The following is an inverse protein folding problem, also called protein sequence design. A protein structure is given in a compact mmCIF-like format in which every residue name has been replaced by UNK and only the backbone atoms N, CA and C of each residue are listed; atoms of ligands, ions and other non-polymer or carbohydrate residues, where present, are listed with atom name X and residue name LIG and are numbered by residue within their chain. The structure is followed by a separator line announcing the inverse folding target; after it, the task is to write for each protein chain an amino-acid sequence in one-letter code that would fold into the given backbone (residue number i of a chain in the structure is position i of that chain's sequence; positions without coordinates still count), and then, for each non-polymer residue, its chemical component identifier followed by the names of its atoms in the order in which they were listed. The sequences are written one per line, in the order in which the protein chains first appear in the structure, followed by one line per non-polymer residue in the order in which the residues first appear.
data_IF_268005621896
#
_entry.id   IF_268005621896
#
_cell.length_a   1.000
_cell.length_b   1.000
_cell.length_c   1.000
_cell.angle_alpha   90.00
_cell.angle_beta   90.00
_cell.angle_gamma   90.00
#
_symmetry.space_group_name_H-M   'P 1'
#
loop_
_entity.id
_entity.type
_entity.pdbx_description
1 polymer ?
#
# COMPACT_ATOMS: atom_id res chain seq x y z
N UNK A 1 28.66 -17.87 15.08
CA UNK A 1 27.45 -16.48 14.98
C UNK A 1 26.56 -17.50 14.82
N UNK A 2 25.50 -16.73 15.68
CA UNK A 2 23.73 -17.07 15.21
C UNK A 2 22.70 -16.03 14.58
N UNK A 3 22.59 -16.35 13.17
CA UNK A 3 21.97 -15.20 12.46
C UNK A 3 20.48 -15.84 12.40
N UNK A 4 19.88 -14.74 13.19
CA UNK A 4 18.42 -15.36 13.15
C UNK A 4 17.27 -14.46 11.72
N UNK A 5 17.53 -15.09 11.37
CA UNK A 5 17.14 -14.16 9.77
C UNK A 5 15.22 -14.52 9.43
N UNK A 6 15.36 -13.31 9.03
CA UNK A 6 13.07 -12.90 8.34
C UNK A 6 13.15 -13.53 7.61
N UNK A 7 11.43 -13.93 7.39
CA UNK A 7 10.91 -15.05 6.09
C UNK A 7 10.54 -13.66 5.79
N UNK A 8 10.99 -13.09 4.13
CA UNK A 8 10.25 -12.29 3.41
C UNK A 8 9.19 -12.87 3.20
N UNK A 9 7.83 -12.10 3.56
CA UNK A 9 6.70 -12.94 2.78
C UNK A 9 6.68 -12.45 1.49
N UNK A 10 6.62 -13.91 0.57
CA UNK A 10 6.18 -13.94 -0.50
C UNK A 10 4.33 -13.66 -0.99
N UNK A 11 3.76 -14.09 0.34
CA UNK A 11 2.38 -14.38 0.01
C UNK A 11 1.66 -12.85 0.00
N UNK A 12 1.28 -12.73 -1.37
CA UNK A 12 0.36 -11.23 -1.46
C UNK A 12 -1.00 -11.51 -1.69
N UNK A 13 -1.51 -10.11 -1.18
CA UNK A 13 -3.39 -9.96 -1.81
C UNK A 13 -3.08 -8.52 -2.39
N UNK A 14 -4.15 -8.89 -3.38
CA UNK A 14 -4.62 -8.18 -4.02
C UNK A 14 -6.05 -6.97 -3.36
N UNK A 15 -5.41 -5.69 -3.19
CA UNK A 15 -6.70 -4.70 -2.43
C UNK A 15 -7.65 -3.82 -3.35
N UNK A 16 -8.29 -3.68 -3.03
CA UNK A 16 -8.80 -2.16 -4.29
C UNK A 16 -8.48 -1.09 -3.45
N UNK A 17 -8.70 -0.03 -3.81
CA UNK A 17 -9.10 1.20 -2.88
C UNK A 17 -8.96 2.02 -3.94
N UNK A 18 -9.95 3.38 -3.22
CA UNK A 18 -10.86 3.71 -4.21
C UNK A 18 -9.65 5.31 -4.08
N UNK A 19 -8.92 5.97 -4.63
CA UNK A 19 -8.01 7.41 -4.63
C UNK A 19 -8.79 8.73 -4.87
N UNK A 20 -9.49 9.39 -4.09
CA UNK A 20 -9.88 10.53 -4.05
C UNK A 20 -8.64 12.01 -4.49
N UNK A 21 -9.47 12.52 -5.12
CA UNK A 21 -7.70 14.41 -5.48
C UNK A 21 -8.84 14.91 -3.96
N UNK A 22 -7.33 15.36 -3.97
CA UNK A 22 -8.16 16.05 -2.51
C UNK A 22 -7.80 17.72 -3.08
N UNK A 23 -6.66 17.72 -3.70
CA UNK A 23 -7.07 19.09 -4.38
C UNK A 23 -8.44 19.37 -5.60
N UNK A 24 -9.13 18.61 -5.78
CA UNK A 24 -10.15 18.43 -6.76
C UNK A 24 -9.87 18.44 -8.22
N UNK A 25 -8.55 18.08 -8.90
CA UNK A 25 -7.98 17.86 -10.33
C UNK A 25 -8.66 16.65 -10.85
N UNK A 26 -9.41 15.82 -10.32
CA UNK A 26 -10.16 14.84 -10.75
C UNK A 26 -11.18 14.06 -10.17
N UNK A 27 -11.94 13.05 -11.20
CA UNK A 27 -13.16 12.44 -10.18
C UNK A 27 -12.28 10.85 -9.22
N UNK A 28 -12.91 10.85 -8.27
CA UNK A 28 -12.39 9.37 -7.60
C UNK A 28 -12.08 8.37 -8.77
N UNK A 29 -11.39 7.74 -8.45
CA UNK A 29 -10.64 6.25 -8.99
C UNK A 29 -10.35 5.46 -8.30
N UNK A 30 -10.94 3.35 -8.67
CA UNK A 30 -10.26 2.54 -7.92
C UNK A 30 -9.36 2.22 -8.84
N UNK A 31 -8.39 1.87 -7.76
CA UNK A 31 -7.18 1.25 -8.47
C UNK A 31 -7.00 -0.31 -7.53
N UNK A 32 -6.67 -1.14 -8.28
CA UNK A 32 -6.81 -2.64 -7.68
C UNK A 32 -4.88 -3.17 -7.57
N UNK A 33 -4.14 -3.31 -6.70
CA UNK A 33 -2.70 -3.37 -6.18
C UNK A 33 -2.40 -4.50 -5.41
N UNK A 34 -1.53 -5.30 -5.61
CA UNK A 34 -0.71 -6.37 -5.04
C UNK A 34 0.06 -6.00 -4.50
N UNK A 35 -0.13 -6.41 -2.60
CA UNK A 35 0.69 -6.08 -1.49
C UNK A 35 1.14 -7.40 -0.49
N UNK A 36 1.81 -7.29 -0.18
CA UNK A 36 2.47 -8.19 0.80
C UNK A 36 1.75 -8.05 1.88
N UNK A 37 0.80 -9.72 1.90
CA UNK A 37 -0.42 -10.00 3.17
C UNK A 37 -0.04 -9.59 4.51
N UNK A 38 1.27 -9.66 4.98
CA UNK A 38 1.89 -9.25 6.05
C UNK A 38 2.84 -8.12 6.26
N UNK A 39 2.58 -6.59 4.65
CA UNK A 39 3.19 -5.95 4.64
C UNK A 39 2.23 -4.74 5.68
N UNK A 40 2.69 -3.95 5.07
CA UNK A 40 2.16 -2.55 6.21
C UNK A 40 1.49 -1.35 5.34
N UNK A 41 1.53 -0.48 5.52
CA UNK A 41 0.22 0.62 5.07
C UNK A 41 1.35 1.09 3.82
N UNK A 42 2.40 1.42 4.28
CA UNK A 42 3.58 2.15 3.42
C UNK A 42 3.92 1.52 2.34
N UNK A 43 3.46 -0.06 2.68
CA UNK A 43 3.76 -1.44 1.35
C UNK A 43 2.60 -0.71 0.21
N UNK A 44 1.24 -0.73 0.70
CA UNK A 44 -0.05 -0.02 -0.10
C UNK A 44 0.10 1.00 -0.52
N UNK A 45 0.52 1.91 0.25
CA UNK A 45 0.81 3.58 -0.51
C UNK A 45 2.05 3.64 -1.45
N UNK A 46 2.94 2.96 -1.45
CA UNK A 46 3.88 2.56 -2.37
C UNK A 46 3.39 2.05 -3.39
N UNK A 47 2.76 1.01 -3.47
CA UNK A 47 2.16 0.77 -4.87
C UNK A 47 1.07 0.84 -5.16
N UNK A 48 -0.25 2.07 -4.75
CA UNK A 48 -1.24 2.44 -4.78
C UNK A 48 -0.30 3.55 -5.69
N UNK A 49 0.75 4.49 -5.15
CA UNK A 49 1.13 5.62 -5.78
C UNK A 49 2.17 5.63 -6.98
N UNK A 50 2.73 4.49 -6.90
CA UNK A 50 3.00 3.38 -8.98
C UNK A 50 1.92 3.55 -9.08
N UNK A 51 0.94 2.96 -9.33
CA UNK A 51 -0.61 2.70 -9.79
C UNK A 51 -1.04 3.62 -10.11
N UNK A 52 -0.97 4.89 -9.67
CA UNK A 52 -1.86 6.48 -9.63
C UNK A 52 -1.11 7.47 -10.18
N UNK A 53 0.50 6.78 -10.83
CA UNK A 53 1.41 8.04 -11.27
C UNK A 53 1.43 9.49 -9.92
N UNK A 54 1.57 8.93 -8.59
CA UNK A 54 2.26 9.78 -8.04
C UNK A 54 3.04 10.71 -7.90
N UNK A 55 3.23 12.13 -8.09
CA UNK A 55 4.17 13.14 -8.10
C UNK A 55 4.77 12.87 -6.73
N UNK A 56 6.59 13.66 -6.58
CA UNK A 56 7.10 13.79 -5.68
C UNK A 56 6.60 14.89 -4.64
N UNK A 57 5.72 15.70 -5.37
CA UNK A 57 5.08 16.85 -4.30
C UNK A 57 4.02 16.25 -3.73
N UNK A 58 3.40 15.20 -4.20
CA UNK A 58 1.99 14.30 -3.62
C UNK A 58 2.09 13.38 -2.67
N UNK A 59 1.67 13.04 -1.91
CA UNK A 59 1.05 12.02 -0.88
C UNK A 59 -0.34 11.14 -0.74
N UNK A 60 -0.33 10.00 -0.38
CA UNK A 60 -1.87 9.80 -0.14
C UNK A 60 -1.90 9.34 1.33
N UNK A 61 -3.05 9.95 2.04
CA UNK A 61 -3.46 9.49 3.01
C UNK A 61 -4.65 8.22 3.31
N UNK A 62 -4.46 7.09 3.66
CA UNK A 62 -5.19 6.11 3.78
C UNK A 62 -6.05 6.34 4.77
N UNK A 63 -7.69 5.64 4.59
CA UNK A 63 -8.73 5.83 5.47
C UNK A 63 -9.88 4.58 5.42
N UNK A 64 -10.12 4.24 6.52
CA UNK A 64 -11.27 3.49 6.08
C UNK A 64 -12.74 4.14 6.63
N UNK A 65 -13.37 3.87 6.22
CA UNK A 65 -14.83 4.39 5.90
C UNK A 65 -15.57 3.46 6.50
N UNK A 66 -16.62 4.07 7.57
CA UNK A 66 -17.77 3.16 7.79
C UNK A 66 -18.77 3.96 8.03
N UNK A 67 -19.90 3.42 8.29
CA UNK A 67 -21.66 4.48 8.13
C UNK A 67 -21.39 5.64 7.33
N UNK A 68 -20.57 6.50 6.19
CA UNK A 68 -20.29 7.10 5.56
C UNK A 68 -19.55 8.42 6.20
N UNK A 69 -18.67 7.98 7.42
CA UNK A 69 -17.71 8.66 8.12
C UNK A 69 -16.07 8.16 7.94
N UNK A 70 -15.25 9.12 8.07
CA UNK A 70 -13.92 8.36 8.44
C UNK A 70 -13.72 7.65 10.16
N UNK A 71 -14.07 6.25 9.79
CA UNK A 71 -13.85 5.67 10.89
C UNK A 71 -12.63 6.06 11.68
N UNK A 72 -11.49 5.55 10.48
CA UNK A 72 -10.08 5.76 11.20
C UNK A 72 -9.09 5.95 10.25
N UNK A 73 -7.98 7.29 10.56
CA UNK A 73 -6.92 7.27 9.48
C UNK A 73 -5.84 6.37 9.73
N UNK A 74 -5.46 6.12 8.44
CA UNK A 74 -4.34 5.13 8.42
C UNK A 74 -3.11 5.69 8.53
N UNK A 75 -2.56 6.67 9.08
CA UNK A 75 -1.46 7.49 9.19
C UNK A 75 0.27 7.25 9.65
N UNK A 76 0.11 5.89 10.86
CA UNK A 76 1.03 4.88 10.86
C UNK A 76 1.58 4.24 9.27
N UNK A 77 2.68 4.62 9.15
CA UNK A 77 3.17 3.40 7.90
C UNK A 77 3.82 2.34 8.20
N UNK A 78 3.97 1.96 9.04
CA UNK A 78 4.36 0.62 9.68
C UNK A 78 2.90 -0.05 10.50
N UNK A 79 2.11 0.59 10.12
CA UNK A 79 0.74 -0.34 10.59
C UNK A 79 0.41 -1.74 9.56
N UNK A 80 0.39 -2.90 10.13
CA UNK A 80 0.14 -4.00 9.35
C UNK A 80 -1.06 -3.95 8.78
N UNK A 81 -0.99 -3.99 7.19
CA UNK A 81 -1.87 -4.57 6.37
C UNK A 81 -3.20 -5.32 6.98
N UNK A 82 -2.29 -6.48 8.02
CA UNK A 82 -3.75 -7.20 8.70
C UNK A 82 -4.70 -7.07 9.54
N UNK A 83 -4.62 -5.18 9.78
CA UNK A 83 -5.45 -4.63 10.60
C UNK A 83 -6.83 -4.32 9.95
N UNK A 84 -6.72 -4.45 7.78
CA UNK A 84 -7.32 -3.86 7.07
C UNK A 84 -8.23 -5.55 6.75
N UNK A 85 -9.39 -5.75 6.75
CA UNK A 85 -10.22 -6.88 6.69
C UNK A 85 -10.59 -6.71 5.22
N UNK A 86 -10.97 -7.52 4.05
CA UNK A 86 -11.21 -7.87 3.15
C UNK A 86 -12.53 -7.29 2.92
N UNK A 87 -13.46 -7.34 3.54
CA UNK A 87 -15.19 -6.57 3.97
C UNK A 87 -15.01 -5.08 3.83
N UNK A 88 -13.79 -4.31 4.56
CA UNK A 88 -13.36 -3.45 4.70
C UNK A 88 -13.69 -2.40 3.48
N UNK A 89 -14.11 -0.98 3.82
CA UNK A 89 -13.79 -0.14 2.93
C UNK A 89 -12.74 1.10 3.05
N UNK A 90 -11.88 1.49 2.21
CA UNK A 90 -10.46 1.56 2.52
C UNK A 90 -10.61 2.87 1.04
N UNK A 91 -9.78 4.15 1.47
CA UNK A 91 -10.03 4.92 0.25
C UNK A 91 -8.30 5.65 0.26
N UNK A 92 -8.19 6.02 -0.32
CA UNK A 92 -6.74 6.93 -0.53
C UNK A 92 -6.91 8.28 -0.52
N UNK A 93 -6.78 9.66 0.41
CA UNK A 93 -6.59 10.93 -0.48
C UNK A 93 -5.35 11.00 -0.96
N UNK A 94 -5.30 11.32 -2.04
CA UNK A 94 -4.07 12.27 -3.10
C UNK A 94 -4.32 13.45 -2.22
N UNK A 95 -3.18 14.17 -2.04
CA UNK A 95 -3.09 15.29 -0.90
C UNK A 95 -1.27 15.91 -1.73
N UNK A 96 -1.40 17.47 -1.61
CA UNK A 96 -0.32 17.75 -1.97
C UNK A 96 0.50 18.94 -0.71
N UNK A 97 1.86 18.45 -0.47
CA UNK A 97 2.48 18.43 0.41
C UNK A 97 3.19 19.84 0.35
N UNK A 98 2.97 20.76 -0.36
CA UNK A 98 3.44 22.31 -0.52
C UNK A 98 3.18 22.98 0.56
N UNK A 99 4.24 22.73 1.90
CA UNK A 99 3.86 23.98 3.15
C UNK A 99 4.08 23.12 4.09
N UNK A 100 4.67 23.99 5.06
CA UNK A 100 4.10 23.84 6.66
C UNK A 100 3.21 24.08 7.50
N UNK A 101 2.68 23.29 8.26
CA UNK A 101 1.15 24.14 8.70
C UNK A 101 -0.03 24.01 8.55
N UNK A 102 0.05 22.81 7.64
CA UNK A 102 -1.73 22.47 6.62
C UNK A 102 -2.44 21.51 7.86
N UNK A 103 -3.80 22.12 7.94
CA UNK A 103 -4.99 21.58 8.50
C UNK A 103 -6.08 20.53 7.51
N UNK A 104 -6.23 19.56 8.36
CA UNK A 104 -7.20 18.51 7.16
C UNK A 104 -8.77 19.28 7.45
N UNK A 105 -9.13 18.99 6.51
CA UNK A 105 -10.65 18.99 6.02
C UNK A 105 -11.41 18.30 5.82
N UNK A 106 -12.23 17.75 6.57
CA UNK A 106 -12.97 16.20 6.67
C UNK A 106 -14.44 16.92 6.50
N UNK A 107 -15.12 16.70 4.93
CA UNK A 107 -15.98 16.83 4.20
C UNK A 107 -16.98 15.44 4.55
N UNK A 108 -18.35 15.56 5.42
CA UNK A 108 -19.13 14.85 5.49
C UNK A 108 -20.44 15.23 4.85
N UNK A 109 -21.46 14.06 4.02
CA UNK A 109 -22.71 14.25 3.37
C UNK A 109 -23.60 14.07 3.75
N UNK A 110 -24.43 15.05 3.98
CA UNK A 110 -25.93 14.76 4.76
C UNK A 110 -26.98 15.43 3.88
N UNK A 111 -28.20 14.30 3.91
CA UNK A 111 -29.45 15.12 3.45
C UNK A 111 -30.52 14.50 4.77
N UNK A 112 -31.82 15.24 4.25
CA UNK A 112 -32.78 14.99 5.43
C UNK A 112 -33.47 13.79 4.97
N UNK A 113 -33.89 12.81 5.89
CA UNK A 113 -34.11 11.84 5.93
C UNK A 113 -35.80 11.93 5.44
N UNK A 114 -36.45 11.48 4.63
CA UNK A 114 -37.61 11.26 4.15
C UNK A 114 -38.48 10.19 5.25
N UNK A 115 -37.96 9.67 5.82
CA UNK A 115 -38.29 8.47 6.82
C UNK A 115 -38.20 9.03 8.42
N UNK A 116 -40.17 8.98 8.46
CA UNK A 116 -40.51 10.12 10.22
C UNK A 116 -40.21 9.39 10.89
N UNK A 117 -39.56 8.43 11.11
CA UNK A 117 -39.84 7.46 12.26
C UNK A 117 -38.39 7.24 13.37
N UNK A 118 -37.72 8.30 12.89
CA UNK A 118 -35.82 8.32 13.98
C UNK A 118 -36.47 9.74 14.23
N UNK A 119 -36.20 9.24 15.87
CA UNK A 119 -36.70 10.24 17.19
C UNK A 119 -35.25 11.18 17.25
N UNK A 120 -34.19 11.23 16.14
CA UNK A 120 -33.42 12.21 16.07
C UNK A 120 -33.03 12.87 14.71
N UNK A 121 -33.54 14.07 14.77
CA UNK A 121 -33.18 14.98 13.80
C UNK A 121 -33.12 15.20 12.41
N UNK A 122 -33.78 13.92 12.07
CA UNK A 122 -33.95 13.75 10.62
C UNK A 122 -33.04 13.70 9.45
N UNK A 123 -32.01 13.52 10.26
CA UNK A 123 -30.64 13.89 9.18
C UNK A 123 -30.27 12.47 8.60
N UNK A 124 -29.79 12.04 7.05
CA UNK A 124 -29.05 10.43 6.34
C UNK A 124 -27.93 11.21 6.21
N UNK A 125 -27.16 10.23 7.07
CA UNK A 125 -25.34 10.90 5.85
C UNK A 125 -25.64 9.14 4.77
N UNK A 126 -24.46 9.86 3.43
CA UNK A 126 -24.71 9.14 2.88
C UNK A 126 -22.82 9.23 2.09
N UNK A 127 -23.11 8.48 1.14
CA UNK A 127 -21.33 8.48 0.16
C UNK A 127 -20.02 8.28 0.82
N UNK A 128 -18.87 8.70 0.88
CA UNK A 128 -17.83 8.77 1.46
C UNK A 128 -17.25 10.21 1.73
N UNK A 129 -16.93 10.20 2.80
CA UNK A 129 -16.31 11.70 3.18
C UNK A 129 -15.27 12.24 2.13
N UNK A 130 -14.63 13.38 1.57
CA UNK A 130 -13.72 14.14 1.19
C UNK A 130 -12.83 14.82 2.05
N UNK A 131 -11.77 14.28 1.61
CA UNK A 131 -11.00 14.74 2.43
C UNK A 131 -10.20 15.87 1.88
N UNK A 132 -9.42 17.21 2.04
CA UNK A 132 -8.22 18.23 1.60
C UNK A 132 -7.26 18.68 2.44
N UNK A 133 -6.76 19.32 2.58
CA UNK A 133 -5.75 20.53 3.42
C UNK A 133 -5.98 21.75 3.18
N UNK A 134 -5.70 22.23 4.13
CA UNK A 134 -5.86 24.16 4.08
C UNK A 134 -4.65 24.65 4.61
N UNK A 135 -4.08 25.50 3.64
CA UNK A 135 -3.08 25.84 4.29
C UNK A 135 -3.50 27.23 5.09
N UNK A 136 -2.63 27.61 6.65
CA UNK A 136 -2.74 28.93 7.09
C UNK A 136 -3.45 28.49 8.70
N UNK A 137 -2.85 28.96 9.52
CA UNK A 137 -3.34 28.71 11.21
C UNK A 137 -5.02 29.17 11.32
N UNK A 138 -5.01 30.76 10.26
CA UNK A 138 -6.69 31.03 10.60
C UNK A 138 -7.11 31.01 9.41
N UNK A 139 -8.21 29.86 9.38
CA UNK A 139 -9.17 29.39 8.79
C UNK A 139 -10.66 30.47 8.54
N UNK A 140 -11.16 30.86 7.90
CA UNK A 140 -12.22 31.46 7.45
C UNK A 140 -12.85 30.70 6.84
N UNK A 141 -14.26 31.25 7.04
CA UNK A 141 -15.36 30.42 6.37
C UNK A 141 -14.94 30.13 4.87
N UNK A 142 -14.76 31.37 4.10
CA UNK A 142 -14.38 31.69 2.85
C UNK A 142 -13.57 30.66 2.56
N UNK A 143 -12.34 30.23 2.77
CA UNK A 143 -11.25 29.45 2.71
C UNK A 143 -11.92 27.89 2.46
N UNK A 144 -13.36 27.40 3.78
CA UNK A 144 -13.77 26.10 3.55
C UNK A 144 -14.67 25.97 2.09
N UNK A 145 -15.20 27.01 2.15
CA UNK A 145 -16.20 27.49 0.52
C UNK A 145 -15.10 27.17 -0.23
N UNK A 146 -14.24 27.63 -0.55
CA UNK A 146 -13.68 27.48 -1.93
C UNK A 146 -12.85 26.17 -1.42
N UNK A 147 -12.36 25.94 -0.48
CA UNK A 147 -12.09 24.26 -0.69
C UNK A 147 -13.16 23.40 -0.68
N UNK A 148 -14.48 23.58 -0.60
CA UNK A 148 -15.13 22.85 -1.11
C UNK A 148 -15.82 22.78 -2.62
N UNK A 149 -15.86 24.25 -2.92
CA UNK A 149 -16.42 24.37 -4.39
C UNK A 149 -15.29 23.48 -4.97
N UNK A 150 -13.99 23.15 -5.11
CA UNK A 150 -12.91 23.01 -5.72
C UNK A 150 -13.16 21.57 -5.09
N UNK A 151 -13.14 21.10 -4.46
CA UNK A 151 -12.94 19.83 -4.40
C UNK A 151 -14.44 18.86 -5.10
N UNK A 152 -15.68 19.65 -4.99
CA UNK A 152 -16.73 19.15 -5.70
C UNK A 152 -17.00 19.65 -7.04
N UNK A 153 -15.62 20.25 -7.99
CA UNK A 153 -16.06 20.69 -8.68
C UNK A 153 -15.84 19.28 -10.10
N UNK A 154 -15.14 18.28 -9.64
CA UNK A 154 -15.05 17.24 -10.65
C UNK A 154 -16.55 16.44 -10.38
N UNK A 155 -17.39 16.69 -10.03
CA UNK A 155 -18.69 15.97 -9.70
C UNK A 155 -19.78 16.52 -10.20
N UNK A 156 -19.54 18.00 -10.94
CA UNK A 156 -20.30 18.56 -11.81
C UNK A 156 -21.16 17.72 -12.38
N UNK A 157 -22.64 17.59 -12.99
CA UNK A 157 -22.76 17.32 -14.25
C UNK A 157 -22.31 17.56 -15.31
N UNK A 158 -22.29 17.47 -16.33
CA UNK A 158 -22.36 17.75 -17.19
C UNK A 158 -23.38 18.86 -18.28
N UNK A 159 -23.68 19.91 -18.22
CA UNK A 159 -24.63 20.77 -18.42
C UNK A 159 -25.00 20.14 -20.00
N UNK A 160 -26.42 19.58 -20.26
CA UNK A 160 -26.91 19.05 -20.87
C UNK A 160 -27.33 20.03 -21.79
N UNK A 161 -26.62 20.66 -22.94
CA UNK A 161 -27.02 22.17 -23.72
C UNK A 161 -28.62 21.48 -24.89
N UNK A 162 -29.87 21.57 -23.53
CA UNK A 162 -31.36 20.98 -24.45
C UNK A 162 -31.38 22.78 -24.60
N UNK A 163 -31.18 23.12 -25.68
CA UNK A 163 -32.24 24.53 -26.21
C UNK A 163 -32.97 23.59 -27.16
N UNK A 164 -34.34 24.24 -26.42
CA UNK A 164 -35.76 23.71 -27.41
C UNK A 164 -35.45 24.33 -27.80
N UNK A 165 -35.41 24.92 -29.17
CA UNK A 165 -35.81 25.68 -30.19
C UNK A 165 -37.14 24.94 -30.87
N UNK A 166 -38.42 26.20 -29.82
CA UNK A 166 -39.69 26.23 -30.43
C UNK A 166 -39.58 26.49 -31.95
N UNK A 167 -39.98 25.98 -33.13
CA UNK A 167 -40.03 26.42 -34.36
C UNK A 167 -40.79 25.71 -35.00
N UNK A 168 -41.85 25.79 -35.47
CA UNK A 168 -43.38 25.00 -36.05
C UNK A 168 -42.98 24.98 -37.52
N UNK A 169 -43.85 24.00 -38.26
CA UNK A 169 -44.06 23.26 -39.49
C UNK A 169 -43.86 24.05 -40.62
N UNK A 170 -43.22 23.48 -41.60
CA UNK A 170 -43.80 23.14 -42.98
C UNK A 170 -42.47 22.80 -44.08
N UNK A 171 -43.19 22.04 -45.11
CA UNK A 171 -42.34 21.57 -45.90
C UNK A 171 -41.65 20.94 -46.45
N UNK A 172 -42.14 19.44 -47.81
CA UNK A 172 -41.19 18.60 -48.02
C UNK A 172 -40.76 19.07 -49.36
N UNK A 173 -39.72 17.93 -49.72
CA UNK A 173 -39.04 17.55 -51.07
C UNK A 173 -37.31 17.97 -51.32
N UNK A 174 -37.25 16.90 -50.92
CA UNK A 174 -35.96 15.47 -52.13
C UNK A 174 -35.08 16.34 -52.97
N UNK A 175 -33.28 16.03 -52.51
CA UNK A 175 -33.20 14.98 -53.92
C UNK A 175 -31.47 14.75 -53.85
N UNK A 176 -30.76 13.64 -54.45
CA UNK A 176 -30.13 12.99 -53.81
C UNK A 176 -28.67 13.55 -54.81
N UNK A 177 -27.23 12.89 -54.52
CA UNK A 177 -26.27 13.13 -55.63
C UNK A 177 -25.25 13.85 -55.09
N UNK A 178 -24.07 13.82 -55.20
CA UNK A 178 -23.02 12.51 -55.22
C UNK A 178 -21.60 13.31 -55.48
N UNK A 179 -20.44 12.62 -54.36
CA UNK A 179 -19.10 13.09 -55.02
C UNK A 179 -18.13 13.58 -54.89
N UNK A 180 -16.98 13.03 -54.08
CA UNK A 180 -15.75 13.08 -53.87
C UNK A 180 -15.12 14.80 -54.42
N UNK A 181 -14.17 14.84 -53.81
CA UNK A 181 -12.66 15.58 -54.75
C UNK A 181 -11.66 16.15 -53.31
N UNK A 182 -9.96 15.38 -53.55
CA UNK A 182 -9.15 16.17 -53.41
C UNK A 182 -8.73 17.44 -52.64
N UNK A 183 -7.83 17.51 -51.58
CA UNK A 183 -6.24 18.07 -51.61
C UNK A 183 -6.16 19.51 -51.32
N UNK A 184 -5.88 20.06 -50.53
CA UNK A 184 -4.44 21.21 -49.74
C UNK A 184 -3.93 22.37 -50.74
N UNK A 185 -3.45 22.91 -50.16
CA UNK A 185 -2.97 24.01 -50.34
C UNK A 185 -2.52 25.48 -50.86
N UNK A 186 -2.52 26.47 -50.29
CA UNK A 186 -2.38 28.15 -51.16
C UNK A 186 -2.29 29.20 -50.42
N UNK A 187 -1.34 29.58 -50.00
CA UNK A 187 -1.78 31.01 -48.91
C UNK A 187 -2.27 32.33 -49.27
N UNK A 188 -2.44 33.31 -48.03
CA UNK A 188 -1.95 34.80 -48.49
C UNK A 188 -2.91 35.31 -49.30
N UNK A 189 -3.56 37.17 -48.87
CA UNK A 189 -3.03 37.50 -48.08
C UNK A 189 -4.23 38.62 -47.81
N UNK A 190 -3.91 39.36 -46.45
CA UNK A 190 -4.66 40.46 -45.75
C UNK A 190 -6.06 41.10 -46.45
N UNK A 191 -7.21 41.25 -45.54
CA UNK A 191 -7.67 42.59 -45.15
C UNK A 191 -8.13 42.65 -43.32
N UNK A 192 -7.15 43.57 -42.97
CA UNK A 192 -8.17 43.95 -41.31
C UNK A 192 -9.21 44.17 -41.62
N UNK A 193 -10.01 43.79 -40.60
CA UNK A 193 -11.23 44.92 -39.62
C UNK A 193 -11.15 44.21 -38.55
N UNK A 194 -11.15 45.08 -37.48
CA UNK A 194 -11.30 44.82 -36.35
C UNK A 194 -12.86 44.48 -36.15
N UNK A 195 -12.78 43.35 -35.09
CA UNK A 195 -13.74 43.78 -33.74
C UNK A 195 -13.48 42.58 -32.87
N UNK A 196 -13.69 42.97 -31.81
CA UNK A 196 -13.20 43.10 -30.37
C UNK A 196 -13.65 41.39 -30.22
N UNK A 197 -13.25 40.93 -30.47
CA UNK A 197 -13.13 39.50 -29.50
C UNK A 197 -13.06 39.47 -27.65
N UNK A 198 -14.12 40.10 -26.74
CA UNK A 198 -14.62 39.85 -25.77
C UNK A 198 -14.27 38.41 -25.77
N UNK A 199 -13.22 37.60 -25.02
CA UNK A 199 -13.38 36.70 -24.67
C UNK A 199 -13.41 36.91 -23.18
N UNK A 200 -14.75 36.83 -22.91
CA UNK A 200 -15.51 36.52 -21.22
C UNK A 200 -15.01 35.85 -20.47
N UNK A 201 -13.14 35.97 -20.21
CA UNK A 201 -12.92 35.03 -18.83
C UNK A 201 -14.22 35.74 -17.66
N UNK A 202 -14.36 34.37 -17.54
CA UNK A 202 -15.82 34.04 -16.53
C UNK A 202 -14.95 33.98 -15.31
N UNK A 203 -14.49 34.64 -14.61
CA UNK A 203 -13.96 35.11 -13.08
C UNK A 203 -15.03 35.83 -12.54
N UNK A 204 -15.99 35.22 -12.37
CA UNK A 204 -17.36 35.46 -11.72
C UNK A 204 -17.66 34.88 -10.79
N UNK A 205 -17.47 34.99 -9.24
CA UNK A 205 -18.12 34.01 -8.36
C UNK A 205 -19.39 33.37 -8.22
N UNK A 206 -19.36 31.62 -8.98
CA UNK A 206 -20.50 31.25 -8.45
C UNK A 206 -20.32 31.02 -6.84
N UNK A 207 -21.50 31.25 -6.49
CA UNK A 207 -22.00 31.50 -4.63
C UNK A 207 -22.06 29.67 -4.71
N UNK A 208 -21.27 29.38 -3.58
CA UNK A 208 -21.72 27.69 -3.33
C UNK A 208 -22.87 27.60 -2.78
N UNK A 209 -23.40 26.49 -3.11
CA UNK A 209 -24.89 26.04 -3.52
C UNK A 209 -25.33 25.54 -1.90
N UNK A 210 -24.20 25.01 -1.36
CA UNK A 210 -24.24 24.14 -0.39
C UNK A 210 -24.25 24.78 1.08
N UNK A 211 -25.26 24.52 1.93
CA UNK A 211 -25.13 24.85 3.65
C UNK A 211 -23.99 23.87 4.44
N UNK A 212 -22.55 24.86 4.89
CA UNK A 212 -21.98 24.43 5.41
C UNK A 212 -21.88 24.51 7.06
N UNK A 213 -21.47 23.18 7.97
CA UNK A 213 -21.78 22.92 9.27
C UNK A 213 -20.48 22.55 9.59
N UNK A 214 -20.36 23.23 11.06
CA UNK A 214 -18.78 22.83 11.97
C UNK A 214 -19.50 21.64 13.09
N UNK A 215 -19.02 20.67 12.84
CA UNK A 215 -19.07 19.86 13.72
C UNK A 215 -17.77 19.39 14.96
N UNK A 216 -17.90 18.24 15.86
CA UNK A 216 -17.62 17.80 16.29
C UNK A 216 -17.12 16.78 16.43
N UNK A 217 -16.10 15.64 16.86
CA UNK A 217 -15.43 14.16 16.75
C UNK A 217 -16.63 13.43 16.81
N UNK A 218 -17.84 13.70 17.20
CA UNK A 218 -18.74 13.09 17.74
C UNK A 218 -19.73 13.01 16.92
N UNK A 219 -19.74 13.79 15.97
CA UNK A 219 -20.59 14.10 14.92
C UNK A 219 -22.30 14.90 15.83
N UNK A 220 -22.01 15.05 16.80
CA UNK A 220 -23.00 16.26 17.55
C UNK A 220 -23.10 17.40 17.88
N UNK A 221 -22.01 17.96 17.64
CA UNK A 221 -21.96 19.62 17.04
C UNK A 221 -22.60 20.39 15.94
N UNK A 222 -23.35 20.49 15.68
CA UNK A 222 -24.04 21.24 14.51
C UNK A 222 -24.16 23.10 14.53
N UNK A 223 -22.63 23.17 14.01
CA UNK A 223 -22.69 25.18 14.00
C UNK A 223 -22.63 25.34 12.53
N UNK A 224 -23.50 26.48 12.26
CA UNK A 224 -23.50 27.05 10.64
C UNK A 224 -21.96 27.81 10.49
N UNK A 225 -21.51 27.64 8.93
CA UNK A 225 -20.02 28.48 8.97
C UNK A 225 -20.75 29.38 7.86
N UNK A 226 -20.70 30.54 8.27
CA UNK A 226 -20.48 32.23 7.43
C UNK A 226 -19.26 32.31 6.69
N UNK A 227 -19.34 33.03 5.68
CA UNK A 227 -18.11 33.38 4.89
C UNK A 227 -16.91 34.38 6.26
N UNK A 228 -17.37 35.23 6.69
CA UNK A 228 -16.53 35.80 7.72
C UNK A 228 -15.99 35.52 9.37
N UNK A 229 -16.92 33.69 9.08
CA UNK A 229 -16.12 32.84 10.71
C UNK A 229 -14.66 32.52 10.46
N UNK A 230 -14.47 33.09 11.34
CA UNK A 230 -13.17 32.70 12.38
C UNK A 230 -13.24 31.28 12.62
N UNK A 231 -12.52 30.03 12.19
CA UNK A 231 -12.51 28.80 12.74
C UNK A 231 -10.97 28.63 13.45
N UNK A 232 -11.36 28.65 14.86
CA UNK A 232 -10.04 28.18 15.33
C UNK A 232 -10.65 26.81 15.87
N UNK A 233 -10.06 25.36 15.10
CA UNK A 233 -9.88 24.21 15.55
C UNK A 233 -8.83 23.67 15.70
N UNK A 234 -7.94 22.46 15.91
CA UNK A 234 -7.27 21.93 16.21
C UNK A 234 -6.80 21.14 14.80
N UNK A 235 -6.25 20.29 14.13
CA UNK A 235 -5.12 20.14 13.32
C UNK A 235 -6.34 19.07 12.34
N UNK A 236 -7.54 18.41 12.76
CA UNK A 236 -8.68 18.21 11.89
C UNK A 236 -9.86 19.14 11.61
N UNK A 237 -10.66 19.76 10.70
CA UNK A 237 -11.84 20.54 10.21
C UNK A 237 -12.70 19.65 10.01
N UNK A 238 -13.92 19.32 10.69
CA UNK A 238 -15.11 18.13 10.22
C UNK A 238 -16.30 19.50 9.93
N UNK A 239 -16.22 19.11 8.84
CA UNK A 239 -17.50 19.69 8.31
C UNK A 239 -18.91 18.85 8.08
N UNK A 240 -20.35 18.96 7.92
CA UNK A 240 -21.63 18.88 7.09
C UNK A 240 -21.38 19.55 6.04
N UNK A 241 -21.42 18.79 4.58
CA UNK A 241 -22.02 19.33 3.26
C UNK A 241 -23.59 18.95 3.52
N UNK A 242 -24.69 19.63 3.42
CA UNK A 242 -25.62 19.68 3.30
C UNK A 242 -26.57 19.45 2.04
N UNK A 243 -27.11 18.03 1.49
CA UNK A 243 -27.46 18.40 -0.17
C UNK A 243 -29.40 18.36 0.19
N UNK A 244 -29.51 19.34 -0.99
CA UNK A 244 -30.91 19.54 -1.45
C UNK A 244 -31.60 18.65 -2.45
N UNK A 245 -32.68 19.05 -3.16
CA UNK A 245 -32.50 19.42 -4.38
C UNK A 245 -32.41 19.57 -5.05
N UNK A 246 -31.42 21.26 -5.10
CA UNK A 246 -30.68 22.06 -5.88
C UNK A 246 -29.02 21.28 -5.93
N UNK A 247 -28.33 20.72 -5.33
CA UNK A 247 -27.05 20.49 -5.12
C UNK A 247 -27.42 19.08 -6.29
N UNK A 248 -28.48 18.12 -6.20
CA UNK A 248 -28.68 16.93 -6.80
C UNK A 248 -28.66 17.20 -8.13
N UNK A 249 -29.25 18.62 -8.92
CA UNK A 249 -28.83 18.39 -9.48
C UNK A 249 -28.10 19.16 -10.44
N UNK A 250 -27.08 19.53 -9.77
CA UNK A 250 -25.61 20.18 -10.39
C UNK A 250 -24.89 18.92 -10.07
N UNK A 251 -24.73 18.30 -8.99
CA UNK A 251 -23.73 17.19 -8.54
C UNK A 251 -24.32 15.93 -9.17
N UNK A 252 -23.20 14.75 -9.13
CA UNK A 252 -23.68 13.72 -9.54
C UNK A 252 -22.84 13.04 -8.12
N UNK A 253 -23.67 12.46 -7.30
CA UNK A 253 -23.17 11.71 -5.70
C UNK A 253 -22.87 10.07 -6.20
N UNK A 254 -23.22 9.95 -7.48
CA UNK A 254 -22.59 8.32 -7.84
C UNK A 254 -21.18 8.10 -7.62
N UNK A 255 -20.49 9.28 -7.96
CA UNK A 255 -19.15 9.11 -7.75
C UNK A 255 -18.74 9.02 -6.37
N UNK A 256 -19.08 9.26 -5.24
CA UNK A 256 -18.88 8.91 -3.77
C UNK A 256 -19.75 7.89 -3.27
N UNK A 257 -20.76 6.98 -3.81
CA UNK A 257 -21.95 6.44 -2.87
C UNK A 257 -21.60 4.75 -2.96
N UNK A 258 -20.83 4.65 -4.17
CA UNK A 258 -20.47 3.21 -4.01
C UNK A 258 -18.83 3.02 -4.04
N UNK A 259 -17.99 2.60 -2.74
CA UNK A 259 -16.82 2.07 -2.91
C UNK A 259 -16.91 1.06 -3.09
N UNK A 260 -15.41 0.22 -3.75
CA UNK A 260 -15.43 -1.07 -3.66
C UNK A 260 -14.80 -1.84 -2.51
N UNK A 261 -15.97 -2.87 -1.64
CA UNK A 261 -14.43 -3.53 -0.51
C UNK A 261 -13.34 -3.91 -0.92
N UNK A 262 -12.25 -3.55 -0.10
CA UNK A 262 -10.83 -3.75 -0.70
C UNK A 262 -10.48 -5.34 -1.07
N UNK A 263 -11.30 -6.46 -0.70
CA UNK A 263 -11.24 -7.53 -1.30
C UNK A 263 -12.83 -8.14 -2.30
N UNK A 264 -13.29 -7.63 -3.28
CA UNK A 264 -14.28 -8.56 -3.82
C UNK A 264 -13.83 -9.53 -4.49
N UNK A 265 -14.64 -10.42 -3.91
CA UNK A 265 -14.46 -11.96 -4.63
C UNK A 265 -14.85 -11.94 -6.20
N UNK A 266 -14.16 -11.34 -6.89
CA UNK A 266 -14.74 -11.80 -8.61
C UNK A 266 -14.85 -13.46 -8.58
N UNK A 267 -15.75 -13.79 -9.20
CA UNK A 267 -15.77 -15.54 -9.62
C UNK A 267 -14.69 -15.97 -10.54
N UNK A 268 -13.60 -15.96 -10.13
CA UNK A 268 -12.61 -16.71 -10.73
C UNK A 268 -11.99 -17.36 -9.88
N UNK A 269 -12.11 -18.81 -9.81
CA UNK A 269 -10.94 -19.98 -9.12
C UNK A 269 -9.92 -19.01 -8.75
N UNK A 270 -9.92 -18.89 -7.16
CA UNK A 270 -8.37 -19.30 -6.35
C UNK A 270 -7.74 -20.71 -6.68
N UNK A 271 -7.03 -20.72 -7.70
CA UNK A 271 -6.31 -21.48 -7.12
C UNK A 271 -5.18 -20.82 -6.67
N UNK A 272 -5.48 -22.83 -5.46
CA UNK A 272 -4.83 -21.97 -4.45
C UNK A 272 -3.05 -22.26 -4.77
N UNK A 273 -2.66 -20.65 -5.09
CA UNK A 273 -0.68 -20.46 -5.61
C UNK A 273 -0.38 -21.13 -4.35
N UNK A 274 0.51 -22.03 -5.31
CA UNK A 274 1.73 -22.53 -4.28
C UNK A 274 2.36 -21.26 -3.37
N UNK A 275 2.45 -21.65 -2.52
CA UNK A 275 3.34 -20.97 -1.78
C UNK A 275 4.49 -20.30 -2.33
N UNK A 276 4.83 -19.41 -3.02
CA UNK A 276 6.26 -19.29 -3.98
C UNK A 276 7.59 -19.43 -2.45
N UNK A 277 8.64 -20.45 -2.90
CA UNK A 277 9.39 -20.77 -2.48
C UNK A 277 10.73 -19.42 -1.92
N UNK A 278 11.12 -19.36 -0.47
CA UNK A 278 12.03 -18.03 -1.17
C UNK A 278 13.89 -18.17 -0.42
N UNK A 279 14.32 -17.69 -0.87
CA UNK A 279 15.80 -18.05 -1.00
C UNK A 279 16.25 -17.96 0.27
N UNK A 280 17.49 -18.65 0.94
CA UNK A 280 18.19 -18.30 2.23
C UNK A 280 19.46 -17.30 2.17
N UNK A 281 19.69 -16.46 0.88
CA UNK A 281 19.89 -15.34 0.23
C UNK A 281 19.19 -13.74 0.47
N UNK A 282 17.82 -14.47 -0.01
CA UNK A 282 16.94 -13.47 0.10
C UNK A 282 16.82 -13.20 1.85
N UNK A 283 16.31 -14.07 2.74
CA UNK A 283 16.77 -14.27 3.97
C UNK A 283 17.42 -13.01 4.81
N UNK A 284 18.97 -13.71 4.42
CA UNK A 284 20.24 -12.86 4.78
C UNK A 284 20.08 -11.32 4.50
N UNK A 285 19.51 -11.18 3.23
CA UNK A 285 19.45 -9.28 2.23
C UNK A 285 18.61 -8.95 3.28
N UNK A 286 17.46 -9.30 3.76
CA UNK A 286 16.68 -9.00 4.79
C UNK A 286 16.74 -8.19 6.19
N UNK A 287 17.64 -9.46 6.32
CA UNK A 287 18.70 -9.53 7.59
C UNK A 287 19.23 -8.11 7.65
N UNK A 288 20.31 -7.97 6.56
CA UNK A 288 20.99 -7.01 6.25
C UNK A 288 20.75 -5.50 6.01
N UNK A 289 19.69 -5.60 5.30
CA UNK A 289 18.25 -4.36 5.07
C UNK A 289 18.47 -3.34 6.51
N UNK A 290 18.41 -2.15 5.68
CA UNK A 290 18.24 -0.72 6.90
C UNK A 290 16.70 -1.18 7.19
N UNK A 291 16.83 -0.95 8.39
CA UNK A 291 14.81 -0.84 9.03
C UNK A 291 14.61 0.34 9.77
N UNK A 292 13.65 1.40 9.78
CA UNK A 292 13.51 2.70 10.99
C UNK A 292 13.44 1.41 12.05
N UNK A 293 13.43 2.23 13.27
CA UNK A 293 13.35 1.02 14.96
C UNK A 293 11.84 2.11 14.92
N UNK A 294 10.76 0.88 15.80
CA UNK A 294 9.43 1.39 15.71
C UNK A 294 9.39 2.34 17.38
N UNK A 295 8.21 2.61 17.91
CA UNK A 295 7.96 3.18 18.87
C UNK A 295 8.30 2.60 20.28
N UNK A 296 8.59 1.31 20.22
CA UNK A 296 8.96 1.03 21.41
C UNK A 296 10.41 0.68 21.63
N UNK A 297 10.86 1.31 20.74
CA UNK A 297 12.36 0.70 20.70
C UNK A 297 13.36 1.94 19.66
N UNK A 298 12.50 3.33 20.16
CA UNK A 298 13.59 3.93 19.45
C UNK A 298 14.84 4.21 20.10
N UNK A 299 15.38 4.99 19.50
CA UNK A 299 17.30 4.95 19.96
C UNK A 299 17.65 6.13 21.10
N UNK A 300 17.55 6.08 21.66
CA UNK A 300 17.90 7.11 23.01
C UNK A 300 19.39 8.07 22.29
N UNK A 301 18.89 9.52 21.77
CA UNK A 301 20.19 9.98 20.78
C UNK A 301 20.98 11.08 21.67
N UNK A 302 22.40 10.28 21.85
CA UNK A 302 23.46 11.44 23.01
C UNK A 302 23.65 12.60 22.62
N UNK A 303 23.31 13.21 21.45
CA UNK A 303 23.09 14.36 20.99
C UNK A 303 21.87 15.40 21.72
N UNK A 304 21.27 14.36 20.75
CA UNK A 304 19.54 15.34 21.40
C UNK A 304 19.11 15.59 22.60
N UNK A 305 19.21 14.24 23.28
CA UNK A 305 19.80 13.98 24.91
C UNK A 305 17.89 13.47 24.91
N UNK A 306 17.24 12.59 24.49
CA UNK A 306 15.92 12.46 23.71
C UNK A 306 15.56 11.14 23.12
N UNK A 307 14.99 10.10 23.09
CA UNK A 307 14.55 8.94 22.05
C UNK A 307 13.82 9.52 20.52
N UNK A 308 14.66 8.66 19.77
CA UNK A 308 14.39 9.22 18.37
C UNK A 308 14.24 8.28 17.35
N UNK A 309 13.29 8.15 16.52
CA UNK A 309 13.08 7.09 15.57
C UNK A 309 14.13 7.19 14.72
N UNK A 310 15.10 6.33 14.82
CA UNK A 310 16.56 6.20 14.27
C UNK A 310 16.33 5.20 13.00
N UNK A 311 17.19 4.83 12.39
CA UNK A 311 17.46 3.66 11.22
C UNK A 311 18.38 2.67 11.63
N UNK A 312 18.37 1.54 11.82
CA UNK A 312 19.46 0.11 12.41
C UNK A 312 19.42 -0.69 11.17
N UNK A 313 21.04 -0.22 10.82
CA UNK A 313 21.31 -1.45 10.01
C UNK A 313 22.44 -2.14 10.42
N UNK A 314 21.91 -3.83 10.08
CA UNK A 314 23.36 -4.44 10.52
C UNK A 314 24.02 -5.64 9.29
N UNK A 315 25.51 -5.15 9.47
CA UNK A 315 26.57 -5.48 8.48
C UNK A 315 27.37 -6.72 9.04
N UNK A 316 27.74 -7.49 8.12
CA UNK A 316 28.61 -8.94 8.78
C UNK A 316 30.25 -8.53 8.69
N UNK A 317 30.49 -8.47 9.74
CA UNK A 317 32.04 -8.43 9.63
C UNK A 317 33.33 -9.03 9.14
N UNK A 318 33.14 -10.06 9.85
CA UNK A 318 33.66 -11.68 9.78
C UNK A 318 32.65 -12.47 10.26
N UNK A 319 33.02 -13.65 9.76
CA UNK A 319 32.13 -14.64 9.84
C UNK A 319 32.99 -15.98 10.75
N UNK A 320 32.51 -17.07 11.74
CA UNK A 320 33.33 -17.95 12.52
C UNK A 320 33.26 -19.24 11.22
N UNK A 321 34.27 -20.29 11.74
CA UNK A 321 33.90 -21.69 11.14
C UNK A 321 32.82 -22.27 11.39
N UNK A 322 31.76 -21.98 11.91
CA UNK A 322 30.82 -22.84 12.42
C UNK A 322 29.37 -21.65 12.43
N UNK A 323 28.65 -21.57 11.72
CA UNK A 323 27.71 -20.55 11.03
C UNK A 323 26.55 -21.09 11.39
N UNK A 324 25.41 -20.41 12.45
CA UNK A 324 23.97 -20.96 12.76
C UNK A 324 23.31 -20.13 12.25
N UNK A 325 21.88 -20.35 11.31
CA UNK A 325 20.83 -20.18 10.57
C UNK A 325 19.58 -20.26 11.32
N UNK A 326 19.04 -19.43 11.93
CA UNK A 326 17.70 -19.81 12.55
C UNK A 326 17.00 -18.86 11.63
N UNK A 327 16.00 -19.61 10.89
CA UNK A 327 14.70 -19.42 10.27
C UNK A 327 13.90 -18.62 11.13
N UNK A 328 13.48 -17.41 11.27
CA UNK A 328 12.48 -16.89 12.28
C UNK A 328 10.85 -17.16 11.86
N UNK A 329 10.43 -18.39 11.79
CA UNK A 329 8.89 -19.05 11.65
C UNK A 329 8.29 -18.39 12.66
N UNK A 330 8.62 -18.46 13.87
CA UNK A 330 6.88 -18.16 14.75
C UNK A 330 7.13 -16.99 14.89
N UNK A 331 5.65 -16.43 14.55
CA UNK A 331 5.55 -14.92 15.10
C UNK A 331 4.51 -14.76 16.15
N UNK A 332 4.58 -13.57 16.93
CA UNK A 332 3.39 -13.75 18.32
C UNK A 332 2.98 -12.55 17.97
N UNK A 333 1.61 -12.05 17.89
CA UNK A 333 0.81 -10.99 18.67
C UNK A 333 0.26 -11.26 19.60
N UNK A 334 0.01 -10.47 20.51
CA UNK A 334 -0.78 -10.37 21.72
C UNK A 334 -2.16 -11.39 21.55
N UNK A 335 -2.55 -11.58 19.96
CA UNK A 335 -3.98 -12.55 20.29
C UNK A 335 -3.57 -13.66 19.49
N UNK A 336 -2.81 -13.65 18.50
CA UNK A 336 -2.55 -14.71 17.82
C UNK A 336 -0.93 -15.46 17.34
N UNK A 337 -0.96 -16.47 17.90
CA UNK A 337 0.31 -17.29 17.91
C UNK A 337 0.63 -18.16 16.84
N UNK A 338 1.36 -17.54 15.14
CA UNK A 338 2.03 -18.19 14.20
C UNK A 338 2.49 -18.76 14.03
N UNK A 339 3.08 -20.02 12.68
CA UNK A 339 4.45 -20.74 12.36
C UNK A 339 4.04 -20.21 10.79
N UNK A 340 5.35 -19.62 10.47
CA UNK A 340 5.58 -19.26 8.92
C UNK A 340 5.91 -20.72 8.09
N UNK A 341 4.98 -21.85 7.28
CA UNK A 341 4.97 -22.74 6.56
C UNK A 341 6.20 -22.55 5.23
N UNK A 342 6.57 -21.31 5.08
CA UNK A 342 7.08 -21.00 4.08
C UNK A 342 7.88 -21.78 3.23
N UNK A 343 8.26 -22.36 2.19
CA UNK A 343 9.62 -23.16 1.81
C UNK A 343 10.92 -22.38 1.70
N UNK A 344 12.19 -22.84 2.23
CA UNK A 344 13.44 -22.02 2.14
C UNK A 344 13.87 -22.38 1.36
N UNK A 345 14.71 -22.58 0.42
CA UNK A 345 15.20 -23.00 -0.19
C UNK A 345 17.15 -22.33 -0.24
N UNK A 346 17.97 -23.16 0.42
CA UNK A 346 18.88 -23.29 0.96
C UNK A 346 20.06 -24.30 0.52
N UNK A 347 21.38 -24.34 0.04
CA UNK A 347 22.43 -24.99 -0.47
C UNK A 347 23.07 -26.07 0.71
N UNK A 348 23.04 -27.03 0.07
CA UNK A 348 23.24 -27.80 0.88
C UNK A 348 24.87 -28.10 0.71
N UNK A 349 25.59 -27.69 -0.41
CA UNK A 349 26.94 -26.86 -0.38
C UNK A 349 27.27 -25.77 -1.17
N UNK A 350 28.35 -25.57 -0.97
CA UNK A 350 28.60 -24.52 -1.56
C UNK A 350 28.37 -23.04 -1.06
N UNK A 351 27.41 -22.63 -0.24
CA UNK A 351 27.04 -21.52 0.28
C UNK A 351 28.33 -20.63 0.49
N UNK A 352 28.25 -19.63 -0.26
CA UNK A 352 29.11 -18.55 -0.32
C UNK A 352 28.71 -17.32 -0.17
N UNK A 353 29.21 -17.17 1.05
CA UNK A 353 28.76 -15.75 1.88
C UNK A 353 29.82 -14.56 1.60
N UNK A 354 30.69 -14.83 1.13
CA UNK A 354 32.00 -13.45 0.59
C UNK A 354 31.53 -12.42 0.41
N UNK A 355 30.50 -12.16 -0.56
CA UNK A 355 29.75 -11.02 -1.09
C UNK A 355 29.50 -10.09 0.14
N UNK A 356 29.05 -10.83 1.28
CA UNK A 356 27.84 -9.96 2.37
C UNK A 356 28.69 -9.77 3.43
N UNK A 357 29.95 -10.22 3.27
CA UNK A 357 31.10 -9.87 4.37
C UNK A 357 32.27 -8.54 3.89
N UNK A 358 31.92 -7.42 5.16
CA UNK A 358 32.91 -5.91 5.43
C UNK A 358 33.92 -6.31 5.25
N UNK A 359 34.92 -6.75 6.30
CA UNK A 359 35.90 -6.98 6.96
C UNK A 359 37.23 -7.47 6.06
N UNK A 360 37.40 -7.79 4.90
CA UNK A 360 38.24 -7.65 3.82
C UNK A 360 39.20 -8.65 4.19
N UNK A 361 39.36 -9.62 4.97
CA UNK A 361 40.63 -10.38 5.59
C UNK A 361 41.15 -11.11 4.25
N UNK A 362 40.48 -11.08 2.94
CA UNK A 362 41.16 -12.15 1.80
C UNK A 362 40.53 -13.71 1.72
N UNK A 363 40.08 -13.92 3.10
CA UNK A 363 39.28 -15.37 3.21
C UNK A 363 38.42 -15.45 2.50
N UNK A 364 38.52 -17.16 2.27
CA UNK A 364 36.83 -17.14 1.83
C UNK A 364 35.90 -18.25 2.47
N UNK A 365 34.58 -17.12 2.46
CA UNK A 365 33.63 -17.74 3.21
C UNK A 365 32.65 -18.70 2.23
N UNK A 366 33.02 -19.67 2.35
CA UNK A 366 32.32 -21.31 1.86
C UNK A 366 31.83 -22.34 2.75
N UNK A 367 30.68 -22.49 3.05
CA UNK A 367 30.28 -23.72 3.48
C UNK A 367 29.64 -24.78 3.36
N UNK A 368 29.24 -25.50 3.81
CA UNK A 368 28.83 -26.75 3.80
C UNK A 368 28.04 -26.85 5.04
N UNK A 369 26.60 -27.59 5.02
CA UNK A 369 25.62 -27.89 5.82
C UNK A 369 25.73 -28.88 6.21
N UNK A 370 25.92 -29.39 7.64
CA UNK A 370 26.49 -30.67 8.26
C UNK A 370 25.07 -30.58 9.21
N UNK A 371 24.12 -29.91 9.77
CA UNK A 371 23.13 -30.38 10.37
C UNK A 371 21.78 -29.55 9.74
N UNK A 372 20.57 -30.25 10.18
CA UNK A 372 19.11 -29.05 10.43
C UNK A 372 18.20 -29.52 11.63
N UNK A 373 18.17 -28.80 11.97
CA UNK A 373 16.77 -29.23 12.97
C UNK A 373 15.43 -28.64 12.26
N UNK A 374 14.49 -29.61 12.34
CA UNK A 374 13.31 -29.27 11.61
C UNK A 374 12.35 -29.53 12.93
N UNK A 375 11.08 -28.52 12.56
CA UNK A 375 10.16 -28.45 13.35
C UNK A 375 8.69 -28.75 12.58
N UNK A 376 7.97 -29.67 13.52
CA UNK A 376 6.55 -30.16 12.83
C UNK A 376 5.76 -29.17 13.52
N UNK A 377 4.01 -29.19 13.68
CA UNK A 377 3.42 -28.60 14.14
C UNK A 377 3.12 -27.24 14.11
N UNK A 378 2.57 -26.88 15.00
CA UNK A 378 2.47 -25.28 15.83
C UNK A 378 2.92 -24.64 17.12
N UNK A 379 2.50 -23.66 17.30
CA UNK A 379 2.89 -23.10 18.65
C UNK A 379 2.57 -23.60 19.78
N UNK A 380 1.06 -24.18 19.67
CA UNK A 380 0.34 -24.83 20.86
C UNK A 380 0.62 -26.58 21.25
N UNK A 381 1.48 -26.93 20.42
CA UNK A 381 2.05 -28.60 20.09
C UNK A 381 3.16 -28.20 18.96
N UNK A 382 4.46 -29.06 19.38
CA UNK A 382 5.13 -29.66 17.90
C UNK A 382 5.80 -30.52 17.92
N UNK A 383 6.72 -31.10 17.34
CA UNK A 383 7.58 -32.00 17.53
C UNK A 383 8.92 -31.60 16.38
N UNK A 384 9.89 -31.87 17.11
CA UNK A 384 11.79 -31.56 16.06
C UNK A 384 12.53 -33.02 16.48
N UNK A 385 12.92 -33.03 15.11
CA UNK A 385 13.87 -34.12 14.34
C UNK A 385 14.93 -33.45 14.06
N UNK A 386 16.11 -34.11 14.22
CA UNK A 386 17.09 -33.80 13.10
C UNK A 386 18.02 -34.50 12.43
N UNK A 387 18.37 -33.82 10.85
CA UNK A 387 18.71 -34.29 10.11
C UNK A 387 20.62 -34.04 10.16
N UNK A 388 21.04 -35.42 10.13
CA UNK A 388 22.98 -34.76 10.30
C UNK A 388 23.71 -35.39 9.62
N UNK A 389 24.34 -34.94 8.99
CA UNK A 389 25.65 -35.85 8.03
C UNK A 389 26.59 -36.09 8.87
N UNK A 390 26.92 -37.83 8.83
CA UNK A 390 28.14 -38.52 9.54
C UNK A 390 29.58 -38.29 8.90
N UNK A 391 29.99 -37.62 8.85
CA UNK A 391 31.43 -36.67 7.98
C UNK A 391 31.79 -38.31 7.75
N UNK A 392 32.51 -39.17 8.32
CA UNK A 392 33.12 -40.35 8.24
C UNK A 392 32.38 -41.02 6.98
N UNK A 393 31.12 -41.32 7.08
CA UNK A 393 30.72 -42.06 5.90
C UNK A 393 29.82 -41.04 4.54
N UNK A 394 29.75 -39.89 4.68
CA UNK A 394 29.68 -38.94 3.94
C UNK A 394 28.14 -39.52 3.40
N UNK A 395 27.01 -39.49 4.62
CA UNK A 395 25.58 -39.78 4.70
C UNK A 395 25.13 -39.27 5.70
N UNK A 396 23.93 -39.10 5.12
CA UNK A 396 22.79 -38.56 5.67
C UNK A 396 22.00 -38.88 6.59
N UNK A 397 21.62 -38.83 7.75
CA UNK A 397 20.44 -39.70 8.84
C UNK A 397 19.16 -38.53 8.99
N UNK A 398 18.57 -39.01 9.37
CA UNK A 398 17.15 -38.62 10.48
C UNK A 398 17.46 -38.69 11.87
N UNK A 399 17.55 -38.56 12.99
CA UNK A 399 17.16 -38.68 14.41
C UNK A 399 16.26 -38.00 14.73
N UNK A 400 15.16 -39.11 15.03
CA UNK A 400 14.04 -38.89 15.22
C UNK A 400 13.71 -39.70 16.74
N UNK A 401 13.85 -38.51 18.09
CA UNK A 401 14.10 -39.14 19.05
C UNK A 401 15.12 -40.17 19.33
N UNK A 402 14.87 -41.83 20.03
CA UNK A 402 15.18 -42.44 19.61
C UNK A 402 15.34 -43.47 18.60
N UNK A 403 15.07 -43.16 17.25
CA UNK A 403 14.98 -43.34 16.41
C UNK A 403 15.86 -43.14 14.89
N UNK A 404 16.58 -43.53 14.87
CA UNK A 404 17.52 -43.33 13.87
C UNK A 404 17.95 -43.83 12.13
N UNK A 405 17.66 -43.01 11.44
CA UNK A 405 17.27 -43.73 10.07
C UNK A 405 18.11 -42.99 8.56
N UNK A 406 18.74 -44.11 7.99
CA UNK A 406 19.15 -43.04 6.52
C UNK A 406 18.15 -41.88 5.82
N UNK A 407 18.80 -41.19 5.82
CA UNK A 407 17.89 -39.81 4.25
C UNK A 407 18.32 -39.86 3.56
N UNK A 408 17.84 -38.92 2.11
CA UNK A 408 18.71 -39.14 0.67
C UNK A 408 19.22 -37.10 0.65
N UNK A 409 20.05 -36.68 0.28
CA UNK A 409 20.16 -35.33 0.34
C UNK A 409 19.43 -34.26 -0.60
N UNK A 410 18.43 -35.20 -1.02
CA UNK A 410 17.34 -34.65 -1.80
C UNK A 410 16.50 -34.15 -0.64
N UNK A 411 15.74 -34.66 0.56
CA UNK A 411 14.79 -34.85 1.37
C UNK A 411 15.52 -33.84 2.49
N UNK A 412 16.41 -33.24 2.45
CA UNK A 412 17.36 -32.39 3.59
C UNK A 412 16.26 -31.47 3.20
N UNK A 413 16.33 -30.54 2.16
CA UNK A 413 15.25 -29.62 2.13
C UNK A 413 13.84 -29.90 1.88
N UNK A 414 13.24 -29.35 3.15
CA UNK A 414 11.82 -29.26 3.15
C UNK A 414 11.51 -28.23 4.18
N UNK A 415 9.77 -27.85 4.17
CA UNK A 415 8.74 -27.03 5.28
C UNK A 415 9.22 -26.58 6.72
N UNK A 416 9.88 -28.03 7.14
CA UNK A 416 10.32 -28.24 8.64
C UNK A 416 11.53 -27.65 9.31
N UNK A 417 12.70 -27.12 7.90
CA UNK A 417 13.57 -26.96 8.59
C UNK A 417 13.51 -25.58 9.23
N UNK A 418 14.17 -25.65 10.10
CA UNK A 418 14.00 -24.57 11.33
C UNK A 418 15.21 -23.95 11.56
N UNK A 419 16.18 -24.83 11.57
CA UNK A 419 17.81 -24.21 12.32
C UNK A 419 18.69 -25.09 11.37
N UNK A 420 19.44 -24.13 10.69
CA UNK A 420 20.63 -24.81 9.56
C UNK A 420 21.73 -24.62 10.29
N UNK A 421 22.51 -25.62 10.48
CA UNK A 421 24.28 -25.56 10.74
C UNK A 421 24.90 -26.32 9.68
N UNK A 422 25.92 -24.46 9.43
CA UNK A 422 27.16 -24.78 8.25
C UNK A 422 28.55 -24.52 8.71
N UNK A 423 29.20 -25.58 8.37
CA UNK A 423 30.87 -25.20 8.66
C UNK A 423 31.71 -25.14 7.27
N UNK A 424 32.29 -24.03 7.62
CA UNK A 424 33.37 -23.58 6.47
C UNK A 424 34.36 -24.44 5.93
N UNK A 425 34.07 -24.50 4.77
CA UNK A 425 35.04 -25.07 4.02
C UNK A 425 37.00 -24.92 3.90
N UNK A 426 37.60 -25.30 4.35
CA UNK A 426 38.93 -25.09 4.19
C UNK A 426 39.77 -25.32 3.13
N UNK A 427 40.46 -24.29 1.80
CA UNK A 427 40.95 -24.62 0.95
C UNK A 427 41.58 -25.42 0.54
N UNK A 428 42.68 -25.87 1.69
CA UNK A 428 42.93 -27.61 1.54
C UNK A 428 42.21 -28.08 0.91
N UNK A 429 41.03 -28.83 2.00
CA UNK A 429 40.05 -29.52 1.74
C UNK A 429 39.33 -29.16 0.01
N UNK A 430 39.28 -28.61 -0.16
CA UNK A 430 38.50 -28.08 -1.26
C UNK A 430 39.47 -28.44 -2.58
N UNK A 431 40.68 -28.11 -2.69
CA UNK A 431 41.60 -28.61 -3.66
C UNK A 431 41.41 -30.40 -3.44
N UNK A 432 41.32 -30.94 -2.51
CA UNK A 432 41.48 -32.29 -2.33
C UNK A 432 39.88 -32.54 -3.23
N UNK A 433 38.85 -32.15 -2.69
CA UNK A 433 37.33 -32.36 -3.20
C UNK A 433 37.97 -32.45 -4.42
N UNK A 434 37.76 -31.37 -5.33
CA UNK A 434 37.84 -30.88 -6.50
C UNK A 434 38.66 -31.80 -7.66
N UNK A 435 39.68 -32.15 -6.81
CA UNK A 435 41.13 -33.64 -7.70
C UNK A 435 40.23 -34.90 -7.21
N UNK A 436 39.83 -35.38 -6.22
CA UNK A 436 38.82 -36.27 -5.84
C UNK A 436 37.30 -36.46 -7.05
N UNK A 437 36.83 -35.41 -7.31
CA UNK A 437 35.62 -35.36 -8.38
C UNK A 437 36.43 -35.56 -10.29
N UNK A 438 37.22 -34.53 -9.97
CA UNK A 438 37.74 -35.17 -11.45
C UNK A 438 38.63 -36.31 -11.73
N UNK A 439 38.82 -36.72 -10.62
CA UNK A 439 39.28 -38.00 -10.99
C UNK A 439 38.25 -39.19 -11.22
N UNK A 440 37.00 -39.24 -10.79
CA UNK A 440 35.98 -39.62 -10.48
C UNK A 440 34.97 -39.33 -12.11
N UNK A 441 35.25 -38.41 -12.62
CA UNK A 441 34.62 -37.80 -14.08
C UNK A 441 35.69 -38.57 -14.92
N UNK A 442 37.13 -38.64 -15.04
CA UNK A 442 37.89 -39.62 -16.16
C UNK A 442 37.61 -40.99 -16.33
N UNK A 443 36.60 -41.49 -15.43
CA UNK A 443 36.54 -43.10 -15.20
C UNK A 443 35.28 -43.66 -15.95
N UNK A 444 34.09 -43.03 -16.71
CA UNK A 444 33.45 -43.21 -17.30
C UNK A 444 32.97 -42.68 -18.81
#
# INVERSE_FOLDING_TARGET
MYLSVPLPSTVKRSMTVTVFYGDGSGLPMPYTVSVVKHGHCRDLIQALGAACCLKSDESLLLAEVYEHKVYRLLENPVEPLASIKDEDHVVAYRLSENGAGKRKLEMVHREKSTLEFLKSGGWKYFGTPLVTLLDEDLISGADIEVAVSKLLSPLKRARSSTMVLSGRENGFLSDADGETSNCCNGQSETKDQSMENLEQQETSGQELFFQLFLTDDRYSACKPIFRDSVIKVGNRIKIFLEWTEKEYKYYDPGYIKDLPEVFHKTVFTAKKTRQEAVSLFSCLEAFLTEEPLGPDDMWYCPSCKEHRQATKKLDLWTLPEILVFHLKRFSYSRYLKNKLDTFVDFPIQNLDLSKFVKGGDGESYIYELYAVSNHYGGLGGGHYTAFAKLIDENRWYNFDDSYVSPVNESDIKNLAAYVLFYRRVKIKQREAQLTEMSQRTRVF
#
